data_IF_793376480348
#
_entry.id   IF_793376480348
#
_cell.length_a   1.000
_cell.length_b   1.000
_cell.length_c   1.000
_cell.angle_alpha   90.00
_cell.angle_beta   90.00
_cell.angle_gamma   90.00
#
_symmetry.space_group_name_H-M   'P 1'
#
loop_
_entity.id
_entity.type
_entity.pdbx_description
1 polymer ?
#
# COMPACT_ATOMS: atom_id res chain seq x y z
N UNK A 1 12.32 6.61 -7.42
CA UNK A 1 10.52 5.46 -6.95
C UNK A 1 10.55 5.74 -5.87
N UNK A 2 11.48 5.09 -4.47
CA UNK A 2 11.01 5.30 -3.42
C UNK A 2 10.65 6.49 -2.79
N UNK A 3 11.73 7.67 -3.10
CA UNK A 3 10.79 9.17 -2.48
C UNK A 3 9.71 9.90 -3.26
N UNK A 4 8.91 9.17 -4.60
CA UNK A 4 7.85 9.37 -5.29
C UNK A 4 7.14 9.08 -4.62
N UNK A 5 7.00 7.79 -4.47
CA UNK A 5 5.85 6.78 -3.30
C UNK A 5 5.54 7.44 -1.87
N UNK A 6 7.01 7.95 -1.01
CA UNK A 6 6.69 8.55 -0.33
C UNK A 6 6.02 9.98 -0.19
N UNK A 7 6.37 10.70 -1.13
CA UNK A 7 5.33 11.70 -1.26
C UNK A 7 4.15 11.61 -1.55
N UNK A 8 3.56 10.97 -2.53
CA UNK A 8 2.51 10.58 -2.42
C UNK A 8 1.79 9.73 -1.63
N UNK A 9 2.18 8.87 -0.86
CA UNK A 9 1.99 8.35 0.44
C UNK A 9 1.70 9.43 1.66
N UNK A 10 1.63 10.76 1.49
CA UNK A 10 1.05 11.73 1.92
C UNK A 10 -0.37 12.07 2.01
N UNK A 11 -0.59 11.92 1.04
CA UNK A 11 -1.82 12.38 0.54
C UNK A 11 -2.94 10.74 0.45
N UNK A 12 -2.49 9.71 0.53
CA UNK A 12 -2.59 8.66 0.14
C UNK A 12 -4.31 8.53 1.39
N UNK A 13 -5.34 8.05 0.11
CA UNK A 13 -7.08 7.70 0.37
C UNK A 13 -7.45 6.12 0.07
N UNK A 14 -7.32 5.73 1.35
CA UNK A 14 -7.40 4.31 0.53
C UNK A 14 -9.20 3.67 0.47
N UNK A 15 -9.63 4.16 1.07
CA UNK A 15 -11.15 4.20 0.32
C UNK A 15 -11.17 4.65 -0.80
N UNK A 16 -10.43 5.59 -1.38
CA UNK A 16 -10.95 5.70 -3.31
C UNK A 16 -9.92 4.66 -3.90
N UNK A 17 -8.58 4.36 -3.32
CA UNK A 17 -7.41 4.08 -3.71
C UNK A 17 -7.68 2.38 -3.67
N UNK A 18 -7.94 1.70 -2.44
CA UNK A 18 -8.22 0.33 -2.59
C UNK A 18 -8.69 -0.61 -3.67
N UNK A 19 -9.87 -0.05 -4.02
CA UNK A 19 -10.73 -0.69 -4.93
C UNK A 19 -9.79 -0.72 -6.19
N UNK A 20 -9.68 0.70 -6.80
CA UNK A 20 -8.65 0.77 -8.18
C UNK A 20 -8.02 -0.50 -8.29
N UNK A 21 -6.91 -0.46 -7.05
CA UNK A 21 -5.45 -1.04 -7.04
C UNK A 21 -5.68 -2.54 -7.06
N UNK A 22 -6.59 -3.14 -6.20
CA UNK A 22 -6.88 -4.45 -5.69
C UNK A 22 -8.50 -4.93 -6.51
N UNK A 23 -9.18 -4.24 -7.22
CA UNK A 23 -10.11 -4.66 -7.96
C UNK A 23 -11.43 -5.11 -7.02
N UNK A 24 -11.18 -5.01 -5.71
CA UNK A 24 -12.60 -5.51 -5.16
C UNK A 24 -13.77 -4.57 -4.61
N UNK A 25 -15.00 -4.96 -4.66
CA UNK A 25 -15.79 -4.10 -4.31
C UNK A 25 -16.06 -3.50 -2.92
N UNK A 26 -15.18 -3.68 -2.59
CA UNK A 26 -15.41 -3.14 -0.71
C UNK A 26 -13.67 -2.54 -0.36
N UNK A 27 -13.68 -2.20 0.50
CA UNK A 27 -12.24 -1.69 0.71
C UNK A 27 -11.90 -2.40 1.78
N UNK A 28 -10.62 -3.31 2.27
CA UNK A 28 -10.58 -4.73 2.82
C UNK A 28 -9.86 -3.84 3.96
N UNK A 29 -9.51 -4.61 4.98
CA UNK A 29 -8.65 -4.49 6.04
C UNK A 29 -7.31 -3.93 5.79
N UNK A 30 -6.66 -3.54 6.58
CA UNK A 30 -5.27 -2.83 6.81
C UNK A 30 -4.43 -3.88 6.21
N UNK A 31 -4.22 -4.79 7.42
CA UNK A 31 -3.32 -5.89 6.84
C UNK A 31 -3.53 -7.04 5.64
N UNK A 32 -4.93 -7.37 5.50
CA UNK A 32 -4.90 -7.94 4.13
C UNK A 32 -4.95 -7.40 2.95
N UNK A 33 -5.17 -5.76 2.72
CA UNK A 33 -4.77 -4.80 1.97
C UNK A 33 -3.14 -5.03 1.96
N UNK A 34 -2.23 -4.53 2.71
CA UNK A 34 -0.85 -4.58 2.65
C UNK A 34 -0.13 -6.12 1.97
N UNK A 35 -1.03 -6.79 2.38
CA UNK A 35 -0.57 -8.46 1.52
C UNK A 35 -0.83 -8.41 0.11
N UNK A 36 -1.80 -8.10 -0.08
CA UNK A 36 -2.48 -7.81 -1.36
C UNK A 36 -1.53 -7.17 -2.25
N UNK A 37 -1.31 -5.78 -1.62
CA UNK A 37 -0.20 -4.93 -2.64
C UNK A 37 0.76 -5.33 -2.71
N UNK A 38 1.60 -5.96 -1.67
CA UNK A 38 2.97 -6.38 -2.10
C UNK A 38 3.27 -7.68 -2.85
N UNK A 39 2.16 -8.28 -2.63
CA UNK A 39 2.20 -9.34 -3.90
C UNK A 39 1.84 -8.38 -5.61
N UNK A 40 1.31 -7.62 -5.65
CA UNK A 40 1.58 -6.79 -7.01
C UNK A 40 2.40 -6.49 -6.88
N UNK A 41 3.31 -5.32 -6.27
CA UNK A 41 4.27 -4.67 -5.94
C UNK A 41 5.48 -5.44 -6.61
N UNK A 42 5.55 -6.66 -6.00
CA UNK A 42 6.69 -7.97 -6.29
C UNK A 42 6.35 -8.03 -7.57
N UNK A 43 5.45 -8.59 -8.18
CA UNK A 43 4.92 -8.84 -9.23
C UNK A 43 5.30 -7.77 -10.94
N UNK A 44 5.36 -6.53 -10.14
CA UNK A 44 5.78 -4.85 -11.21
C UNK A 44 6.82 -5.36 -11.17
N UNK A 45 7.92 -5.31 -9.98
CA UNK A 45 9.47 -5.36 -9.75
C UNK A 45 9.73 -6.28 -10.92
N UNK A 46 9.23 -7.45 -10.77
CA UNK A 46 9.67 -8.42 -11.64
C UNK A 46 9.63 -8.00 -13.10
N UNK A 47 8.21 -7.19 -13.88
CA UNK A 47 8.27 -7.03 -14.86
C UNK A 47 9.48 -5.71 -15.08
N UNK A 48 9.69 -4.86 -14.21
CA UNK A 48 10.65 -3.67 -14.34
C UNK A 48 12.09 -4.43 -14.75
N UNK A 49 12.29 -5.38 -13.95
CA UNK A 49 13.67 -6.29 -14.01
C UNK A 49 14.15 -6.78 -15.22
N UNK A 50 12.44 -7.51 -15.81
CA UNK A 50 12.98 -7.92 -17.03
C UNK A 50 12.41 -6.79 -18.19
N UNK A 51 12.77 -6.05 -18.14
CA UNK A 51 11.79 -5.19 -19.22
C UNK A 51 10.58 -5.01 -19.82
N UNK A 52 9.85 -5.57 -18.89
CA UNK A 52 8.66 -5.77 -19.74
C UNK A 52 8.30 -4.61 -20.31
N UNK A 53 7.47 -4.79 -21.40
CA UNK A 53 6.81 -3.44 -22.13
C UNK A 53 5.45 -2.98 -21.23
N UNK A 54 5.11 -3.62 -20.82
CA UNK A 54 3.86 -3.31 -19.84
C UNK A 54 3.95 -2.88 -18.62
N UNK A 55 5.14 -2.87 -18.23
CA UNK A 55 5.63 -2.23 -17.01
C UNK A 55 5.51 -0.49 -16.78
N UNK A 56 5.06 0.03 -16.00
CA UNK A 56 4.30 1.29 -15.65
C UNK A 56 5.53 1.81 -14.41
N UNK A 57 6.75 2.95 -14.93
CA UNK A 57 6.34 3.42 -13.14
C UNK A 57 5.76 4.05 -12.37
N UNK A 58 4.63 4.87 -13.20
CA UNK A 58 3.33 5.24 -12.66
C UNK A 58 2.53 4.39 -11.55
N UNK A 59 2.39 3.13 -12.13
CA UNK A 59 1.48 2.75 -11.55
C UNK A 59 2.58 2.19 -10.30
N UNK A 60 3.99 1.63 -10.44
CA UNK A 60 4.37 1.38 -9.23
C UNK A 60 4.29 2.09 -8.61
N UNK A 61 4.74 3.03 -8.89
CA UNK A 61 4.70 4.06 -7.68
C UNK A 61 3.46 4.32 -6.87
N UNK A 62 2.10 4.14 -7.66
CA UNK A 62 0.79 4.55 -6.62
C UNK A 62 0.76 3.11 -5.87
N UNK A 63 1.24 2.01 -6.18
CA UNK A 63 1.47 0.78 -5.42
C UNK A 63 2.18 0.75 -4.18
N UNK A 64 3.39 1.86 -4.66
CA UNK A 64 4.57 1.85 -3.52
C UNK A 64 3.91 2.52 -2.44
N UNK A 65 3.40 3.86 -2.84
CA UNK A 65 2.52 4.82 -2.01
C UNK A 65 1.27 4.52 -0.99
N UNK A 66 0.35 3.04 -1.90
CA UNK A 66 -0.12 2.70 -1.17
C UNK A 66 0.13 2.18 0.23
N UNK A 67 1.47 0.91 0.02
CA UNK A 67 1.99 0.25 0.83
C UNK A 67 2.66 0.98 1.81
N UNK A 68 2.57 1.92 1.64
CA UNK A 68 3.73 3.37 2.70
C UNK A 68 2.34 3.73 3.81
N UNK A 69 1.14 4.24 3.20
CA UNK A 69 0.23 4.81 3.39
C UNK A 69 -0.81 3.23 4.74
N UNK A 70 -0.78 1.95 3.69
CA UNK A 70 -1.25 1.10 4.74
C UNK A 70 -0.79 0.61 5.75
N UNK A 71 1.16 0.56 5.52
CA UNK A 71 1.92 -0.20 6.71
C UNK A 71 1.57 1.25 7.86
N UNK A 72 1.45 2.49 7.34
CA UNK A 72 1.33 3.97 8.53
C UNK A 72 0.26 3.55 9.68
N UNK A 73 -1.02 3.22 8.77
CA UNK A 73 -2.44 3.13 9.40
C UNK A 73 -2.11 1.69 10.29
N UNK A 74 -1.21 0.85 9.64
CA UNK A 74 -1.24 -0.89 10.38
C UNK A 74 -0.51 -0.33 12.12
N UNK A 75 0.10 0.21 11.64
CA UNK A 75 1.37 0.59 13.20
C UNK A 75 1.00 1.61 13.57
N UNK A 76 -0.51 2.66 13.02
CA UNK A 76 -1.00 3.44 14.57
C UNK A 76 -1.88 2.49 15.06
N UNK A 77 -2.52 1.38 14.36
CA UNK A 77 -3.37 0.70 15.10
C UNK A 77 -2.69 -0.23 15.81
N UNK A 78 -1.77 -0.77 16.00
CA UNK A 78 -0.99 -1.50 16.77
C UNK A 78 -0.95 -0.75 18.02
N UNK A 79 -0.20 0.85 17.51
CA UNK A 79 0.24 1.66 18.93
C UNK A 79 -1.08 1.69 20.06
N UNK A 80 -2.37 2.27 19.38
CA UNK A 80 -3.66 2.41 19.58
C UNK A 80 -4.18 1.51 20.55
N UNK A 81 -3.91 0.03 20.40
CA UNK A 81 -3.76 -1.15 21.09
C UNK A 81 -3.06 -1.46 21.88
N UNK A 82 -1.96 -0.93 22.43
CA UNK A 82 -1.09 -1.18 22.73
C UNK A 82 -1.02 -0.15 24.15
N UNK A 83 -2.04 1.09 23.96
CA UNK A 83 -2.11 2.15 24.80
C UNK A 83 -3.08 1.74 25.54
N UNK A 84 -4.13 0.96 24.63
CA UNK A 84 -5.16 0.69 24.97
C UNK A 84 -4.94 -0.29 26.18
N UNK A 85 -4.40 -1.47 26.01
CA UNK A 85 -3.45 -2.28 26.98
C UNK A 85 -2.93 -1.62 27.93
N UNK A 86 -2.13 -0.88 28.03
CA UNK A 86 -1.57 0.17 28.97
C UNK A 86 -2.25 0.64 30.09
N UNK A 87 -3.25 1.19 29.45
CA UNK A 87 -4.94 1.85 30.45
C UNK A 87 -5.32 1.36 31.38
N UNK A 88 -5.50 -0.24 30.76
CA UNK A 88 -6.22 -1.07 31.86
C UNK A 88 -5.30 -1.82 32.61
#
# INVERSE_FOLDING_TARGET
MIRAARIASQGYRRDARLPRLLGYGMVPRTGPALISLMAIEADMNGCRETGDASYSVANHVEVLSAIMGESQLLRAQADGMIERARAT
#
